data_IF_612752567323
#
_entry.id   IF_612752567323
#
_cell.length_a   1.000
_cell.length_b   1.000
_cell.length_c   1.000
_cell.angle_alpha   90.00
_cell.angle_beta   90.00
_cell.angle_gamma   90.00
#
_symmetry.space_group_name_H-M   'P 1'
#
loop_
_entity.id
_entity.type
_entity.pdbx_description
1 polymer ?
#
# COMPACT_ATOMS: atom_id res chain seq x y z
N UNK A 1 21.50 -21.16 -27.82
CA UNK A 1 20.94 -20.86 -26.36
C UNK A 1 19.62 -20.23 -26.17
N UNK A 2 19.52 -18.77 -26.50
CA UNK A 2 19.09 -17.34 -26.36
C UNK A 2 17.64 -18.11 -26.59
N UNK A 3 17.43 -18.87 -27.48
CA UNK A 3 15.77 -19.13 -27.54
C UNK A 3 15.59 -19.99 -26.35
N UNK A 4 16.01 -20.51 -25.74
CA UNK A 4 15.74 -21.49 -24.89
C UNK A 4 15.85 -20.71 -23.35
N UNK A 5 16.62 -19.62 -23.43
CA UNK A 5 16.95 -18.62 -22.14
C UNK A 5 15.29 -17.39 -22.29
N UNK A 6 15.21 -17.71 -22.60
CA UNK A 6 14.01 -16.72 -24.01
C UNK A 6 12.53 -17.16 -22.79
N UNK A 7 12.29 -18.33 -23.65
CA UNK A 7 11.29 -19.58 -23.63
C UNK A 7 10.97 -20.04 -21.93
N UNK A 8 12.05 -19.98 -21.25
CA UNK A 8 12.32 -20.39 -19.61
C UNK A 8 11.90 -18.91 -19.03
N UNK A 9 12.47 -17.48 -19.74
CA UNK A 9 12.17 -16.41 -19.32
C UNK A 9 10.66 -16.13 -19.04
N UNK A 10 10.05 -16.53 -20.53
CA UNK A 10 8.76 -16.38 -20.94
C UNK A 10 7.64 -16.90 -19.74
N UNK A 11 8.07 -18.25 -19.76
CA UNK A 11 6.90 -19.26 -19.06
C UNK A 11 7.15 -18.89 -17.11
N UNK A 12 8.35 -18.36 -16.87
CA UNK A 12 8.43 -17.96 -15.67
C UNK A 12 7.66 -16.46 -15.62
N UNK A 13 7.90 -15.63 -16.28
CA UNK A 13 6.65 -14.16 -16.15
C UNK A 13 5.42 -14.42 -16.70
N UNK A 14 5.07 -15.62 -17.53
CA UNK A 14 3.55 -15.61 -17.23
C UNK A 14 3.30 -16.65 -16.20
N UNK A 15 4.18 -17.68 -15.28
CA UNK A 15 3.51 -18.18 -13.80
C UNK A 15 3.29 -16.76 -12.91
N UNK A 16 3.99 -16.06 -12.83
CA UNK A 16 3.39 -14.76 -12.03
C UNK A 16 2.05 -14.26 -12.67
N UNK A 17 1.74 -13.83 -13.34
CA UNK A 17 0.45 -13.19 -14.01
C UNK A 17 -0.32 -14.71 -13.97
N UNK A 18 -0.17 -15.68 -13.86
CA UNK A 18 -1.57 -16.69 -14.02
C UNK A 18 -1.72 -17.23 -12.34
N UNK A 19 -0.07 -16.71 -11.20
CA UNK A 19 -0.44 -17.07 -9.72
C UNK A 19 -1.47 -15.47 -9.14
N UNK A 20 -1.42 -14.72 -9.80
CA UNK A 20 -2.10 -12.99 -9.61
C UNK A 20 -4.06 -13.42 -9.93
N UNK A 21 -3.91 -14.47 -10.74
CA UNK A 21 -5.47 -14.75 -10.74
C UNK A 21 -5.70 -16.04 -9.86
N UNK A 22 -4.83 -16.92 -9.79
CA UNK A 22 -5.18 -18.25 -9.11
C UNK A 22 -3.90 -18.43 -8.10
N UNK A 23 -3.91 -17.45 -7.38
CA UNK A 23 -2.61 -18.02 -6.07
C UNK A 23 -3.12 -18.68 -5.08
N UNK A 24 -1.98 -19.56 -4.45
CA UNK A 24 -2.01 -20.78 -3.70
C UNK A 24 -2.43 -20.65 -2.54
N UNK A 25 -3.65 -21.18 -2.14
CA UNK A 25 -3.82 -20.87 -1.01
C UNK A 25 -4.22 -21.79 0.47
N UNK A 26 -3.47 -23.31 -0.16
CA UNK A 26 -3.98 -24.42 0.98
C UNK A 26 -1.98 -24.95 0.77
N UNK A 27 -1.46 -24.74 0.32
CA UNK A 27 0.28 -25.20 0.28
C UNK A 27 1.05 -24.77 1.21
N UNK A 28 1.61 -25.09 2.46
CA UNK A 28 2.18 -24.36 3.69
C UNK A 28 3.54 -24.24 2.77
N UNK A 29 4.36 -24.86 1.49
CA UNK A 29 5.12 -24.22 1.09
C UNK A 29 4.86 -22.90 0.36
N UNK A 30 4.03 -23.02 -0.93
CA UNK A 30 4.17 -22.08 -1.63
C UNK A 30 2.94 -20.77 -1.02
N UNK A 31 2.42 -21.09 -0.24
CA UNK A 31 1.49 -19.75 0.44
C UNK A 31 1.96 -18.50 -0.09
N UNK A 32 3.19 -18.46 0.93
CA UNK A 32 4.08 -17.37 1.54
C UNK A 32 4.48 -16.99 -0.30
N UNK A 33 5.06 -17.57 -1.07
CA UNK A 33 5.81 -17.06 -1.93
C UNK A 33 4.76 -16.70 -3.14
N UNK A 34 3.55 -17.27 -3.45
CA UNK A 34 2.43 -17.16 -4.21
C UNK A 34 2.04 -16.16 -3.82
N UNK A 35 1.56 -15.69 -2.48
CA UNK A 35 0.88 -14.32 -1.88
C UNK A 35 1.94 -13.34 -2.32
N UNK A 36 2.71 -13.30 -2.00
CA UNK A 36 4.03 -12.08 -2.32
C UNK A 36 4.39 -11.81 -4.04
N UNK A 37 4.49 -13.05 -4.54
CA UNK A 37 4.42 -12.74 -6.06
C UNK A 37 3.24 -12.81 -6.91
N UNK A 38 1.88 -12.99 -6.40
CA UNK A 38 0.37 -12.44 -7.16
C UNK A 38 0.22 -11.32 -6.51
N UNK A 39 0.71 -10.51 -4.96
CA UNK A 39 0.25 -9.25 -4.81
C UNK A 39 0.81 -8.55 -5.47
N UNK A 40 2.50 -8.63 -6.13
CA UNK A 40 3.02 -7.64 -6.51
C UNK A 40 2.46 -7.53 -7.67
N UNK A 41 2.33 -8.41 -8.78
CA UNK A 41 1.97 -8.60 -9.77
C UNK A 41 0.40 -8.23 -9.97
N UNK A 42 -0.36 -8.51 -8.71
CA UNK A 42 -1.58 -7.63 -9.04
C UNK A 42 -1.49 -5.82 -8.72
N UNK A 43 -1.43 -5.55 -8.15
CA UNK A 43 -0.75 -4.14 -7.50
C UNK A 43 0.09 -3.36 -9.00
N UNK A 44 1.27 -4.10 -9.75
CA UNK A 44 1.78 -3.23 -10.64
C UNK A 44 1.69 -3.97 -11.90
N UNK A 45 0.46 -4.16 -12.65
CA UNK A 45 0.30 -5.25 -13.59
C UNK A 45 0.82 -4.25 -15.07
N UNK A 46 0.84 -3.03 -14.86
CA UNK A 46 1.33 -1.86 -15.96
C UNK A 46 3.32 -2.31 -15.92
N UNK A 47 3.77 -2.60 -14.38
CA UNK A 47 5.41 -2.50 -14.49
C UNK A 47 5.81 -3.55 -14.97
N UNK A 48 4.97 -4.67 -14.72
CA UNK A 48 4.84 -6.41 -15.26
C UNK A 48 4.92 -6.35 -16.70
N UNK A 49 3.67 -5.40 -17.15
CA UNK A 49 3.67 -5.32 -18.78
C UNK A 49 4.84 -4.56 -19.17
N UNK A 50 5.22 -3.25 -18.85
CA UNK A 50 6.50 -2.77 -19.52
C UNK A 50 7.72 -3.59 -19.01
N UNK A 51 8.34 -4.53 -18.06
CA UNK A 51 9.22 -5.03 -18.07
C UNK A 51 9.45 -6.16 -18.95
N UNK A 52 8.27 -6.81 -18.64
CA UNK A 52 8.33 -8.19 -19.92
C UNK A 52 8.08 -7.42 -21.53
N UNK A 53 7.98 -6.22 -21.73
CA UNK A 53 7.95 -5.61 -22.87
C UNK A 53 9.65 -5.44 -23.17
N UNK A 54 9.80 -4.59 -22.46
CA UNK A 54 11.70 -4.50 -22.58
C UNK A 54 12.27 -5.59 -22.62
N UNK A 55 12.10 -6.76 -21.30
CA UNK A 55 12.43 -7.86 -21.84
C UNK A 55 13.16 -8.87 -23.20
N UNK A 56 11.50 -8.77 -22.98
CA UNK A 56 11.51 -9.53 -24.57
C UNK A 56 11.88 -8.94 -25.85
N UNK A 57 11.87 -7.79 -25.81
CA UNK A 57 12.67 -6.92 -27.00
C UNK A 57 14.43 -7.38 -26.89
N UNK A 58 15.19 -7.07 -25.63
CA UNK A 58 16.19 -7.73 -25.61
C UNK A 58 16.50 -8.81 -26.00
N UNK A 59 15.41 -10.03 -25.30
CA UNK A 59 15.98 -11.45 -26.34
C UNK A 59 16.09 -11.35 -27.43
N UNK A 60 14.82 -10.52 -28.40
CA UNK A 60 14.75 -10.71 -29.93
C UNK A 60 15.81 -10.36 -30.40
N UNK A 61 16.35 -8.83 -29.48
CA UNK A 61 17.87 -8.30 -29.95
C UNK A 61 18.76 -9.17 -30.00
N UNK A 62 18.65 -10.18 -29.09
CA UNK A 62 19.62 -11.25 -28.32
C UNK A 62 19.48 -12.63 -29.66
N UNK A 63 18.78 -12.38 -30.70
CA UNK A 63 18.52 -13.70 -31.41
C UNK A 63 17.37 -14.85 -30.99
N UNK A 64 16.24 -14.90 -29.84
CA UNK A 64 16.04 -15.41 -29.37
C UNK A 64 14.52 -16.02 -30.59
N UNK A 65 14.74 -15.54 -31.55
CA UNK A 65 13.61 -16.49 -32.85
C UNK A 65 14.37 -16.57 -33.87
N UNK A 66 15.84 -17.34 -33.82
CA UNK A 66 16.61 -17.78 -34.31
C UNK A 66 16.34 -19.60 -34.59
N UNK A 67 14.94 -19.98 -33.61
CA UNK A 67 14.58 -20.90 -33.04
C UNK A 67 13.05 -21.18 -32.59
N UNK A 68 12.19 -22.14 -32.59
CA UNK A 68 10.92 -22.71 -32.46
C UNK A 68 10.91 -22.06 -31.17
N UNK A 69 11.75 -22.16 -30.39
CA UNK A 69 11.14 -22.12 -29.26
C UNK A 69 11.01 -20.45 -28.48
N UNK A 70 11.70 -19.56 -29.48
CA UNK A 70 11.60 -18.28 -29.05
C UNK A 70 10.35 -17.60 -29.74
N UNK A 71 9.51 -18.48 -30.80
CA UNK A 71 8.36 -18.37 -31.36
C UNK A 71 7.62 -18.96 -30.44
N UNK A 72 7.53 -19.63 -29.42
CA UNK A 72 6.69 -20.00 -28.41
C UNK A 72 6.44 -19.49 -26.84
N UNK A 73 7.54 -18.32 -27.25
CA UNK A 73 8.24 -17.42 -26.21
C UNK A 73 6.85 -16.33 -26.46
N UNK A 74 7.07 -15.91 -27.53
CA UNK A 74 6.49 -15.10 -28.15
C UNK A 74 4.77 -15.11 -27.68
N UNK A 75 4.05 -16.27 -28.14
CA UNK A 75 3.01 -16.47 -27.97
C UNK A 75 2.84 -16.11 -26.23
N UNK A 76 3.19 -17.59 -25.27
CA UNK A 76 3.33 -17.07 -24.15
C UNK A 76 3.43 -15.76 -23.56
N UNK A 77 4.16 -14.81 -24.14
CA UNK A 77 4.40 -12.93 -23.67
C UNK A 77 3.08 -12.89 -23.77
N UNK A 78 2.64 -12.70 -25.36
CA UNK A 78 1.11 -12.28 -25.89
C UNK A 78 0.23 -12.51 -24.72
N UNK A 79 0.04 -13.76 -24.58
CA UNK A 79 -1.34 -13.97 -23.71
C UNK A 79 -0.92 -13.49 -22.30
N UNK A 80 0.38 -13.55 -21.77
CA UNK A 80 0.73 -12.91 -20.60
C UNK A 80 0.42 -11.30 -20.45
N UNK A 81 0.59 -10.52 -21.65
CA UNK A 81 0.09 -9.29 -21.77
C UNK A 81 -1.04 -9.09 -22.38
N UNK A 82 -1.98 -9.71 -22.38
CA UNK A 82 -3.57 -9.57 -22.66
C UNK A 82 -3.97 -10.30 -21.18
N UNK A 83 -3.49 -10.74 -20.58
CA UNK A 83 -4.01 -11.05 -19.28
C UNK A 83 -3.83 -10.10 -17.99
N UNK A 84 -2.54 -9.38 -18.19
CA UNK A 84 -2.22 -8.00 -17.07
C UNK A 84 -2.79 -7.12 -17.75
N UNK A 85 -2.88 -6.93 -19.00
CA UNK A 85 -4.23 -5.86 -19.76
C UNK A 85 -6.04 -5.87 -19.10
N UNK A 86 -6.10 -7.24 -18.96
CA UNK A 86 -7.40 -7.62 -18.29
C UNK A 86 -7.63 -6.98 -16.77
N UNK A 87 -5.85 -7.69 -16.01
CA UNK A 87 -6.50 -7.45 -14.56
C UNK A 87 -5.87 -6.40 -14.39
N UNK A 88 -5.63 -5.56 -15.36
CA UNK A 88 -5.38 -3.88 -15.09
C UNK A 88 -7.07 -3.20 -15.26
N UNK A 89 -8.25 -3.41 -16.36
CA UNK A 89 -9.06 -3.35 -16.91
C UNK A 89 -10.14 -3.81 -15.06
N UNK A 90 -9.83 -4.74 -14.99
CA UNK A 90 -10.53 -5.25 -13.89
C UNK A 90 -10.24 -4.58 -12.58
N UNK A 91 -8.96 -4.20 -12.07
CA UNK A 91 -8.81 -3.76 -11.42
C UNK A 91 -9.25 -2.25 -11.05
N UNK A 92 -10.02 -1.33 -11.89
CA UNK A 92 -10.64 -0.40 -12.32
C UNK A 92 -11.81 -0.41 -11.40
N UNK A 93 -12.65 -1.72 -11.62
CA UNK A 93 -13.43 -1.72 -11.25
C UNK A 93 -13.94 -1.81 -9.66
N UNK A 94 -12.93 -2.13 -9.11
CA UNK A 94 -12.86 -1.54 -7.45
C UNK A 94 -13.48 -0.43 -7.38
N UNK A 95 -13.32 0.30 -7.91
CA UNK A 95 -13.78 2.06 -7.66
C UNK A 95 -15.19 1.91 -7.69
N UNK A 96 -15.78 1.23 -8.89
CA UNK A 96 -17.29 1.29 -8.70
C UNK A 96 -17.92 0.59 -7.54
N UNK A 97 -17.55 -0.73 -7.35
CA UNK A 97 -17.96 -1.53 -6.36
C UNK A 97 -17.81 -0.53 -4.75
N UNK A 98 -16.61 -0.12 -4.58
CA UNK A 98 -16.67 0.69 -3.70
C UNK A 98 -18.12 2.23 -3.30
N UNK A 99 -17.43 2.85 -4.20
CA UNK A 99 -18.48 3.71 -4.54
C UNK A 99 -20.49 3.26 -4.59
N UNK A 100 -20.47 2.26 -4.89
CA UNK A 100 -22.04 1.89 -4.98
C UNK A 100 -22.18 0.88 -3.38
N UNK A 101 -21.10 0.38 -2.85
CA UNK A 101 -21.18 0.38 -1.25
C UNK A 101 -21.32 1.59 -0.36
N UNK A 102 -20.51 2.61 -0.67
CA UNK A 102 -20.88 3.76 -0.07
C UNK A 102 -22.28 4.43 0.14
N UNK A 103 -22.80 4.45 -1.38
CA UNK A 103 -24.40 4.81 -1.89
C UNK A 103 -25.18 3.53 -0.80
N UNK A 104 -25.02 2.48 -1.03
CA UNK A 104 -25.78 1.52 0.03
C UNK A 104 -25.69 2.33 0.99
N UNK A 105 -24.32 2.07 1.73
CA UNK A 105 -24.41 2.66 3.23
C UNK A 105 -24.71 4.01 4.08
N UNK A 106 -24.45 4.93 2.74
CA UNK A 106 -24.79 6.13 3.12
C UNK A 106 -25.79 6.91 2.72
N UNK A 107 -26.57 6.25 1.58
CA UNK A 107 -27.29 7.26 0.84
C UNK A 107 -26.95 7.20 -0.41
N UNK A 108 -27.91 7.90 -1.85
CA UNK A 108 -27.03 7.71 -3.11
C UNK A 108 -26.52 9.17 -2.94
N UNK A 109 -26.88 10.20 -2.39
CA UNK A 109 -26.61 11.74 -2.41
C UNK A 109 -25.77 12.10 -1.43
N UNK A 110 -25.27 10.82 -0.35
CA UNK A 110 -23.96 10.96 0.92
C UNK A 110 -22.85 12.34 0.39
N UNK A 111 -22.16 12.28 -1.18
CA UNK A 111 -21.32 13.76 -0.90
C UNK A 111 -22.41 14.79 -0.88
N UNK A 112 -23.63 14.98 -1.11
CA UNK A 112 -24.06 16.08 -0.89
C UNK A 112 -24.32 16.89 0.50
N UNK A 113 -24.05 15.70 1.63
CA UNK A 113 -24.28 15.61 2.94
C UNK A 113 -22.52 16.46 3.71
N UNK A 114 -21.82 15.80 2.74
CA UNK A 114 -20.39 16.29 3.15
C UNK A 114 -20.11 17.75 3.09
N UNK A 115 -19.63 18.55 3.91
CA UNK A 115 -19.98 19.85 4.36
C UNK A 115 -18.65 20.76 2.59
N UNK A 116 -19.18 21.45 2.34
CA UNK A 116 -19.12 21.88 0.88
C UNK A 116 -17.12 22.22 0.93
N UNK A 117 -16.41 22.99 1.65
CA UNK A 117 -15.11 23.01 2.06
C UNK A 117 -14.46 22.04 1.41
N UNK A 118 -14.89 20.66 2.11
CA UNK A 118 -14.31 19.84 2.76
C UNK A 118 -14.78 18.87 1.34
N UNK A 119 -15.83 19.17 0.52
CA UNK A 119 -15.99 18.02 -0.57
C UNK A 119 -15.09 18.77 -2.01
N UNK A 120 -15.26 20.04 -1.92
CA UNK A 120 -14.29 20.75 -2.89
C UNK A 120 -12.51 20.80 -2.42
N UNK A 121 -11.90 20.52 -1.08
CA UNK A 121 -10.61 20.07 -1.14
C UNK A 121 -10.56 18.38 -1.69
N UNK A 122 -11.78 17.51 -1.20
CA UNK A 122 -11.48 16.23 -1.88
C UNK A 122 -11.13 16.03 -3.42
N UNK A 123 -12.31 17.19 -4.05
CA UNK A 123 -12.31 16.65 -5.45
C UNK A 123 -10.68 17.66 -6.23
N UNK A 124 -10.63 18.46 -5.32
CA UNK A 124 -9.01 19.01 -5.66
C UNK A 124 -7.89 18.87 -5.53
N UNK A 125 -7.96 17.54 -4.32
CA UNK A 125 -6.95 16.37 -4.47
C UNK A 125 -7.14 15.06 -4.70
N UNK A 126 -6.81 15.25 -6.27
CA UNK A 126 -7.24 13.69 -6.79
C UNK A 126 -6.10 12.49 -5.95
N UNK A 127 -6.82 11.76 -6.19
CA UNK A 127 -5.95 10.78 -5.76
C UNK A 127 -4.60 10.39 -6.61
N UNK A 128 -3.53 9.67 -5.54
CA UNK A 128 -2.10 10.05 -6.86
C UNK A 128 -2.13 9.30 -7.57
N UNK A 129 -1.82 10.17 -8.90
CA UNK A 129 -1.91 8.94 -9.87
C UNK A 129 -1.15 8.05 -9.62
N UNK A 130 -1.42 6.41 -10.16
CA UNK A 130 -0.98 5.35 -10.24
C UNK A 130 0.72 5.95 -10.50
N UNK A 131 1.26 5.68 -10.20
CA UNK A 131 2.95 6.44 -10.04
C UNK A 131 3.46 5.41 -11.26
N UNK A 132 3.03 6.05 -12.47
CA UNK A 132 3.38 5.11 -13.57
C UNK A 132 5.10 4.30 -13.46
N UNK A 133 6.21 5.53 -12.95
CA UNK A 133 7.16 5.15 -13.33
C UNK A 133 7.98 4.35 -11.63
N UNK A 134 7.82 4.84 -10.59
CA UNK A 134 8.29 4.35 -9.37
C UNK A 134 7.42 4.44 -8.49
N UNK A 135 6.57 2.92 -8.15
CA UNK A 135 5.54 2.80 -7.43
C UNK A 135 6.06 2.89 -5.86
N UNK A 136 6.74 2.87 -5.23
CA UNK A 136 7.48 3.07 -4.25
C UNK A 136 8.12 4.34 -3.70
N UNK A 137 7.83 5.31 -4.20
CA UNK A 137 8.34 6.98 -4.44
C UNK A 137 7.34 7.39 -3.26
N UNK A 138 7.35 7.15 -2.04
CA UNK A 138 6.14 7.76 -1.32
C UNK A 138 6.67 8.80 -0.34
N UNK A 139 7.37 9.61 -0.93
CA UNK A 139 7.33 11.25 -0.73
C UNK A 139 6.28 12.07 -0.88
N UNK A 140 6.05 13.19 -0.53
CA UNK A 140 5.17 14.17 -1.21
C UNK A 140 5.81 15.49 -1.00
N UNK A 141 5.93 16.27 -1.48
CA UNK A 141 6.60 17.74 -1.55
C UNK A 141 5.97 18.73 -0.38
N UNK A 142 4.51 17.91 -0.30
CA UNK A 142 3.47 19.15 0.17
C UNK A 142 3.32 18.30 2.19
N UNK A 143 4.17 17.38 2.24
CA UNK A 143 3.98 16.68 3.03
C UNK A 143 5.42 16.15 4.37
N UNK A 144 5.57 16.84 5.50
CA UNK A 144 6.61 17.15 6.33
C UNK A 144 6.27 15.82 7.43
N UNK A 145 7.60 15.30 7.81
CA UNK A 145 7.53 13.99 8.29
C UNK A 145 8.55 14.50 9.52
N UNK A 146 7.89 14.75 10.83
CA UNK A 146 8.66 15.04 12.29
C UNK A 146 8.81 12.65 12.81
N UNK A 147 10.19 12.73 12.58
CA UNK A 147 10.14 11.08 12.74
C UNK A 147 11.04 10.90 14.31
N UNK A 148 10.49 9.13 14.49
CA UNK A 148 11.27 8.50 15.40
C UNK A 148 11.05 9.22 16.81
N UNK A 149 9.67 10.08 17.24
CA UNK A 149 9.56 10.55 18.19
C UNK A 149 9.22 9.64 19.40
N UNK A 150 9.82 9.52 20.31
CA UNK A 150 9.73 8.80 21.76
C UNK A 150 8.23 8.86 22.28
N UNK A 151 7.12 7.89 22.48
CA UNK A 151 6.09 7.72 22.74
C UNK A 151 5.94 7.18 24.53
N UNK A 152 7.10 6.28 24.40
CA UNK A 152 7.36 5.57 25.81
C UNK A 152 8.42 4.90 26.12
N UNK A 153 9.39 4.99 27.03
CA UNK A 153 10.97 4.75 27.39
C UNK A 153 10.93 3.33 27.45
N UNK A 154 10.02 2.18 27.53
CA UNK A 154 10.59 0.87 27.72
C UNK A 154 10.76 0.19 26.34
N UNK A 155 10.06 0.42 25.40
CA UNK A 155 11.02 -0.61 24.12
C UNK A 155 11.61 0.32 23.20
N UNK A 156 12.57 1.47 23.36
CA UNK A 156 13.13 2.27 22.77
C UNK A 156 12.45 2.60 21.26
N UNK A 157 13.49 1.85 20.19
CA UNK A 157 12.83 2.15 18.86
C UNK A 157 10.99 1.58 18.67
N UNK A 158 10.82 0.75 19.33
CA UNK A 158 9.57 0.30 19.25
C UNK A 158 8.29 1.16 19.94
N UNK A 159 8.97 1.74 20.55
CA UNK A 159 8.49 2.85 21.28
C UNK A 159 8.33 4.19 20.40
N UNK A 160 8.37 4.48 19.39
CA UNK A 160 8.63 5.47 18.42
C UNK A 160 7.66 5.81 17.19
N UNK A 161 7.25 7.18 17.46
CA UNK A 161 6.45 7.12 16.18
C UNK A 161 6.58 8.08 15.47
N UNK A 162 6.15 8.19 13.69
CA UNK A 162 5.90 9.58 12.54
C UNK A 162 5.06 10.12 12.65
N UNK A 163 5.26 11.30 12.65
CA UNK A 163 4.21 12.53 12.42
C UNK A 163 4.25 13.05 11.32
N UNK A 164 2.75 13.32 10.50
CA UNK A 164 2.80 13.46 8.89
C UNK A 164 2.18 14.68 9.28
N UNK A 165 3.01 15.58 8.94
CA UNK A 165 1.85 17.35 8.88
C UNK A 165 2.46 17.69 7.24
N UNK A 166 1.08 18.37 6.94
CA UNK A 166 1.14 19.85 5.88
C UNK A 166 2.23 20.55 5.88
N UNK A 167 2.92 20.74 4.63
CA UNK A 167 3.87 21.88 4.39
C UNK A 167 3.59 23.46 5.03
N UNK A 168 2.17 23.46 4.47
CA UNK A 168 1.58 24.88 5.08
C UNK A 168 1.14 24.62 6.54
N UNK A 169 0.97 25.56 7.89
CA UNK A 169 0.63 25.54 8.89
C UNK A 169 -0.96 24.64 9.12
N UNK A 170 -1.42 24.06 9.79
CA UNK A 170 -2.55 23.72 10.16
C UNK A 170 -2.91 23.69 11.56
N UNK A 171 -4.40 24.06 12.20
CA UNK A 171 -4.69 24.25 13.24
C UNK A 171 -6.04 23.64 13.41
N UNK A 172 -5.86 23.23 14.40
CA UNK A 172 -7.39 21.63 14.85
C UNK A 172 -7.95 20.62 13.98
N UNK A 173 -6.63 19.81 12.92
CA UNK A 173 -6.63 19.35 12.13
C UNK A 173 -6.80 17.49 12.79
N UNK A 174 -8.10 17.23 11.85
CA UNK A 174 -8.55 15.75 12.40
C UNK A 174 -6.87 14.72 12.38
N UNK A 175 -6.69 14.25 13.38
CA UNK A 175 -5.93 13.35 13.26
C UNK A 175 -5.84 11.84 12.80
N UNK A 176 -5.13 10.95 11.86
CA UNK A 176 -5.22 9.49 11.61
C UNK A 176 -4.03 8.92 12.59
N UNK A 177 -4.02 7.77 13.34
CA UNK A 177 -3.16 7.20 14.38
C UNK A 177 -2.99 5.74 13.28
N UNK A 178 -2.48 5.33 12.57
CA UNK A 178 -2.08 4.31 11.46
C UNK A 178 -1.13 3.27 12.58
N UNK A 179 -1.79 2.35 12.37
CA UNK A 179 -0.99 1.09 12.98
C UNK A 179 -0.60 -0.40 11.85
N UNK A 180 0.75 -0.69 11.82
CA UNK A 180 1.72 -1.15 10.75
C UNK A 180 0.93 -2.76 11.55
N UNK A 181 1.08 -3.87 9.88
CA UNK A 181 0.38 -5.26 10.12
C UNK A 181 2.11 -6.07 10.48
N UNK A 182 1.79 -7.36 9.84
CA UNK A 182 3.18 -7.99 10.04
C UNK A 182 2.81 -9.33 11.34
N UNK A 183 1.60 -9.36 11.77
CA UNK A 183 1.65 -10.97 12.52
C UNK A 183 2.12 -10.53 13.96
N UNK A 184 2.08 -9.32 14.46
CA UNK A 184 2.89 -9.09 16.04
C UNK A 184 4.49 -9.48 15.94
N UNK A 185 5.08 -9.92 14.71
CA UNK A 185 6.66 -10.63 14.97
C UNK A 185 7.14 -9.66 14.08
N UNK A 186 6.66 -8.84 12.87
CA UNK A 186 7.59 -8.19 11.90
C UNK A 186 7.00 -6.63 11.35
N UNK A 187 7.30 -5.85 10.65
CA UNK A 187 7.05 -4.62 10.89
C UNK A 187 7.58 -3.31 11.23
N UNK A 188 7.14 -2.35 10.96
CA UNK A 188 7.77 -1.16 11.40
C UNK A 188 6.72 0.13 10.42
N UNK A 189 6.72 1.21 11.16
CA UNK A 189 5.88 2.58 11.10
C UNK A 189 6.28 3.26 9.57
N UNK A 190 7.03 2.74 8.95
CA UNK A 190 7.95 3.43 7.61
C UNK A 190 7.17 1.95 6.53
N UNK A 191 5.99 1.61 6.63
CA UNK A 191 5.71 0.18 5.82
C UNK A 191 4.46 0.80 4.95
N UNK A 192 3.70 0.41 5.59
CA UNK A 192 2.28 0.73 5.26
C UNK A 192 1.78 1.93 5.71
N UNK A 193 0.73 1.62 4.84
CA UNK A 193 -0.72 3.45 4.63
C UNK A 193 0.09 4.47 4.31
N UNK A 194 1.47 4.64 3.92
CA UNK A 194 2.18 5.69 3.30
C UNK A 194 1.66 7.00 2.11
N UNK A 195 0.84 5.97 1.22
CA UNK A 195 -0.03 6.57 0.08
C UNK A 195 -1.30 7.27 1.19
N UNK A 196 -1.82 6.46 1.57
CA UNK A 196 -3.04 7.22 2.72
C UNK A 196 -2.92 8.25 3.21
N UNK A 197 -1.52 8.11 4.24
CA UNK A 197 -1.16 9.07 4.99
C UNK A 197 -1.21 10.42 4.46
N UNK A 198 0.04 10.24 3.28
CA UNK A 198 0.34 11.21 2.29
C UNK A 198 -0.85 12.29 1.23
N UNK A 199 -1.86 11.12 1.50
CA UNK A 199 -2.87 11.94 0.87
C UNK A 199 -3.84 12.70 1.69
N UNK A 200 -4.08 12.27 2.89
CA UNK A 200 -5.18 12.79 3.82
C UNK A 200 -3.87 14.04 4.22
N UNK A 201 -3.14 14.41 4.35
CA UNK A 201 -2.21 15.26 4.96
C UNK A 201 -2.44 16.21 3.58
N UNK A 202 -2.57 16.16 2.35
CA UNK A 202 -3.04 16.92 1.66
C UNK A 202 -4.82 17.44 1.64
N UNK A 203 -5.25 16.48 2.48
CA UNK A 203 -6.58 17.16 2.96
C UNK A 203 -6.72 17.72 4.02
N UNK A 204 -5.65 18.05 4.66
CA UNK A 204 -5.54 19.12 6.03
C UNK A 204 -5.57 17.79 7.40
N UNK A 205 -5.32 16.72 7.04
CA UNK A 205 -4.98 16.14 7.83
C UNK A 205 -3.92 15.68 9.01
N UNK A 206 -3.12 15.82 10.17
CA UNK A 206 -2.32 15.28 10.84
C UNK A 206 -2.65 13.71 10.98
N UNK A 207 -1.33 12.59 10.46
CA UNK A 207 -1.55 11.74 10.75
C UNK A 207 -0.21 11.04 11.21
N UNK A 208 -0.38 9.94 12.40
CA UNK A 208 0.88 9.41 13.04
C UNK A 208 0.94 8.28 12.89
N UNK A 209 2.34 7.40 12.47
CA UNK A 209 2.38 6.40 12.20
C UNK A 209 3.65 5.71 13.14
N UNK A 210 2.58 4.70 13.78
CA UNK A 210 3.48 4.05 15.45
C UNK A 210 4.20 2.86 14.85
N UNK A 211 5.47 2.52 15.81
CA UNK A 211 5.83 1.21 15.99
C UNK A 211 4.79 0.87 17.78
N UNK A 212 5.29 -0.80 17.32
CA UNK A 212 4.83 -1.28 18.17
C UNK A 212 5.80 -2.50 19.40
N UNK A 213 6.33 -2.57 20.31
CA UNK A 213 6.68 -3.90 20.66
C UNK A 213 6.89 -5.09 19.57
N UNK A 214 7.17 -6.31 19.33
CA UNK A 214 7.20 -7.66 18.83
C UNK A 214 7.39 -8.85 19.20
N UNK A 215 6.95 -10.09 18.72
CA UNK A 215 6.84 -10.55 19.50
C UNK A 215 8.38 -11.63 18.84
N UNK A 216 9.03 -12.42 19.49
CA UNK A 216 8.39 -13.11 20.60
C UNK A 216 8.99 -12.13 22.28
N UNK A 217 9.55 -11.11 21.74
CA UNK A 217 10.37 -10.51 22.71
C UNK A 217 9.44 -9.72 23.71
N UNK A 218 8.15 -9.37 23.26
CA UNK A 218 7.09 -8.77 23.54
C UNK A 218 5.65 -9.86 23.18
N UNK A 219 4.96 -9.95 24.24
CA UNK A 219 3.44 -10.83 23.87
C UNK A 219 2.47 -10.33 24.92
N UNK A 220 1.05 -10.98 24.18
CA UNK A 220 -0.18 -10.44 24.69
C UNK A 220 -0.21 -9.61 26.08
N UNK A 221 -0.44 -8.78 26.24
CA UNK A 221 -1.06 -7.83 25.61
C UNK A 221 0.04 -6.61 25.35
N UNK A 222 1.52 -6.76 25.53
CA UNK A 222 2.32 -5.50 25.19
C UNK A 222 1.94 -4.61 24.27
N UNK A 223 1.92 -5.37 22.84
CA UNK A 223 1.45 -4.55 21.91
C UNK A 223 0.32 -3.77 21.59
N UNK A 224 -0.91 -4.34 22.21
CA UNK A 224 -1.95 -3.27 22.95
C UNK A 224 -1.88 -2.13 23.69
N UNK A 225 -0.65 -2.16 24.70
CA UNK A 225 -0.46 -1.55 25.62
C UNK A 225 0.37 -0.42 25.06
N UNK A 226 1.18 -0.66 24.07
CA UNK A 226 2.15 -0.01 23.30
C UNK A 226 1.40 1.43 22.12
N UNK A 227 0.51 0.33 21.44
CA UNK A 227 -0.65 1.71 21.06
C UNK A 227 -1.98 2.18 21.92
N UNK A 228 -1.80 1.71 22.66
CA UNK A 228 -2.53 2.62 24.07
C UNK A 228 -2.03 4.31 24.18
N UNK A 229 0.00 3.56 24.37
CA UNK A 229 0.51 4.38 24.54
C UNK A 229 0.66 5.96 23.79
N UNK A 230 0.81 5.48 22.56
CA UNK A 230 1.10 6.31 21.68
C UNK A 230 -0.54 7.25 21.37
N UNK A 231 -1.31 6.50 21.25
CA UNK A 231 -2.70 7.19 21.52
C UNK A 231 -2.71 8.47 22.76
N UNK A 232 -2.32 8.00 24.40
CA UNK A 232 -1.98 8.96 25.21
C UNK A 232 -1.31 10.06 24.43
N UNK A 233 0.01 9.62 24.31
CA UNK A 233 0.49 10.66 23.48
C UNK A 233 0.33 11.41 22.16
N UNK A 234 -0.69 10.81 21.50
CA UNK A 234 -1.11 11.96 20.53
C UNK A 234 -2.30 12.64 21.27
N UNK A 235 -2.94 12.31 22.07
CA UNK A 235 -4.01 13.34 23.21
C UNK A 235 -3.40 14.37 23.72
N UNK A 236 -2.25 14.29 24.18
CA UNK A 236 -1.16 15.28 24.99
C UNK A 236 -0.35 15.78 24.28
N UNK A 237 0.18 15.58 22.81
CA UNK A 237 0.94 15.95 22.37
C UNK A 237 0.90 17.15 20.61
N UNK A 238 -0.14 15.94 20.22
CA UNK A 238 -0.75 16.27 18.96
C UNK A 238 -0.79 18.05 18.73
N UNK A 239 -1.77 18.45 19.20
CA UNK A 239 -1.94 20.01 19.01
C UNK A 239 -0.55 20.68 18.74
N UNK A 240 0.93 20.63 18.88
CA UNK A 240 1.62 21.09 18.64
C UNK A 240 2.31 20.69 17.44
N UNK A 241 1.69 19.82 16.57
CA UNK A 241 1.98 19.56 15.15
C UNK A 241 0.59 19.91 14.73
N UNK A 242 -0.35 20.82 15.11
CA UNK A 242 -1.39 21.26 14.93
C UNK A 242 -2.57 20.50 14.35
N UNK A 243 -2.58 19.18 15.45
CA UNK A 243 -3.86 18.20 15.03
C UNK A 243 -4.87 18.51 16.20
N UNK A 244 -6.07 17.73 16.41
CA UNK A 244 -6.88 18.14 17.03
C UNK A 244 -7.10 16.94 18.17
N UNK A 245 -6.32 17.26 19.30
CA UNK A 245 -6.52 15.97 19.93
C UNK A 245 -8.22 15.13 20.37
N UNK A 246 -8.52 15.67 20.08
CA UNK A 246 -10.24 14.85 20.68
C UNK A 246 -11.01 14.52 19.66
N UNK A 247 -10.23 14.39 18.24
CA UNK A 247 -10.80 13.93 17.10
C UNK A 247 -9.74 12.56 16.27
N UNK A 248 -9.38 11.93 16.80
CA UNK A 248 -8.93 10.50 16.35
C UNK A 248 -8.92 9.49 15.51
N UNK A 249 -9.04 9.19 14.78
CA UNK A 249 -9.22 8.29 13.71
C UNK A 249 -7.94 6.94 13.89
N UNK A 250 -8.61 5.90 14.25
CA UNK A 250 -7.65 4.52 14.26
C UNK A 250 -7.74 3.92 13.13
N UNK A 251 -6.31 3.63 12.48
CA UNK A 251 -6.47 2.53 10.98
C UNK A 251 -5.03 1.31 11.13
N UNK A 252 -5.53 0.14 10.57
CA UNK A 252 -4.54 -0.62 10.62
C UNK A 252 -4.80 -1.66 9.50
N UNK A 253 -3.31 -2.20 9.34
CA UNK A 253 -3.39 -3.39 8.18
C UNK A 253 -3.21 -4.54 8.67
N UNK A 254 -3.80 -5.32 8.53
CA UNK A 254 -3.61 -7.12 8.71
C UNK A 254 -3.85 -6.69 10.76
N UNK A 255 -2.22 -7.40 11.31
CA UNK A 255 -2.62 -7.38 12.33
C UNK A 255 -2.69 -5.75 13.22
N UNK A 256 -1.88 -4.65 12.94
CA UNK A 256 -2.41 -3.35 13.19
C UNK A 256 -4.21 -3.40 12.48
N UNK A 257 -4.73 -3.35 12.13
CA UNK A 257 -5.84 -4.02 11.87
C UNK A 257 -6.78 -4.49 13.22
N UNK A 258 -6.29 -5.29 13.79
CA UNK A 258 -6.70 -6.09 14.92
C UNK A 258 -6.43 -5.29 16.41
N UNK A 259 -5.68 -4.35 16.48
CA UNK A 259 -5.02 -3.82 17.12
C UNK A 259 -6.02 -2.14 17.33
N UNK A 260 -6.25 -1.98 15.91
CA UNK A 260 -6.88 -0.82 16.16
C UNK A 260 -8.65 -0.95 16.27
N UNK A 261 -9.13 -2.35 16.17
CA UNK A 261 -10.84 -2.32 16.21
C UNK A 261 -10.96 -2.62 18.17
#
# INVERSE_FOLDING_TARGET
MVPWLFLAATIWGAAFTLNAYTPQRSSRILFAPSFFGGWLTSELPRHHLAWQVVATALFIWAGALNAWPGWAGIAITAVSWAALWHQRIYSDRAALIFEAALQASLGPDYRSEIDADLRDLIDSTPPPPARPINPFRFSHPNVRIHRDIPYAEEGGKRNELDVYVPATATENAPVLLQIHGGGWTIGNKNEQARPLMNHLVQQGWVCVACNYRLSPSATWPDHLVDVKRALAWIRSEIQTFGGNPDFVVATGGSAGGHLAA
#
